data_IF_560599320892
#
_entry.id   IF_560599320892
#
_cell.length_a   1.000
_cell.length_b   1.000
_cell.length_c   1.000
_cell.angle_alpha   90.00
_cell.angle_beta   90.00
_cell.angle_gamma   90.00
#
_symmetry.space_group_name_H-M   'P 1'
#
loop_
_entity.id
_entity.type
_entity.pdbx_description
1 polymer ?
#
# COMPACT_ATOMS: atom_id res chain seq x y z
N UNK A 1 22.50 -9.54 12.91
CA UNK A 1 21.58 -9.26 13.22
C UNK A 1 20.40 -10.56 13.31
N UNK A 2 19.55 -10.64 14.46
CA UNK A 2 18.67 -11.99 14.29
C UNK A 2 16.92 -11.40 14.39
N UNK A 3 16.62 -11.60 13.41
CA UNK A 3 15.36 -11.97 13.50
C UNK A 3 14.06 -13.35 13.96
N UNK A 4 13.29 -12.38 14.70
CA UNK A 4 12.44 -13.60 15.19
C UNK A 4 12.75 -14.97 15.93
N UNK A 5 14.36 -14.92 16.09
CA UNK A 5 15.35 -15.42 17.06
C UNK A 5 15.29 -17.03 15.76
N UNK A 6 15.97 -16.57 14.56
CA UNK A 6 15.24 -18.10 13.73
C UNK A 6 16.34 -17.19 12.43
N UNK A 7 16.37 -16.05 11.58
CA UNK A 7 17.38 -15.48 10.94
C UNK A 7 18.26 -14.33 10.97
N UNK A 8 18.87 -15.23 11.31
CA UNK A 8 20.40 -14.88 11.14
C UNK A 8 21.06 -13.81 9.77
N UNK A 9 21.36 -12.56 10.17
CA UNK A 9 21.61 -11.47 9.07
C UNK A 9 22.99 -10.99 9.27
N UNK A 10 24.52 -11.48 8.48
CA UNK A 10 25.29 -10.98 9.10
C UNK A 10 25.69 -9.74 8.15
N UNK A 11 26.22 -8.43 8.53
CA UNK A 11 26.75 -7.00 8.19
C UNK A 11 26.52 -6.16 9.11
N UNK A 12 27.21 -4.98 9.24
CA UNK A 12 27.48 -3.60 9.96
C UNK A 12 26.11 -2.85 9.50
N UNK A 13 25.72 -2.92 8.25
CA UNK A 13 24.34 -2.57 7.85
C UNK A 13 23.60 -3.53 6.95
N UNK A 14 22.21 -3.87 7.15
CA UNK A 14 21.77 -4.71 6.07
C UNK A 14 20.18 -3.88 6.02
N UNK A 15 19.94 -4.31 4.91
CA UNK A 15 18.35 -4.24 4.56
C UNK A 15 17.66 -5.31 4.33
N UNK A 16 16.42 -5.70 4.89
CA UNK A 16 15.90 -6.52 4.86
C UNK A 16 14.51 -6.09 5.11
N UNK A 17 13.22 -6.98 4.36
CA UNK A 17 12.08 -6.48 3.81
C UNK A 17 11.14 -7.51 4.26
N UNK A 18 10.15 -6.87 5.51
CA UNK A 18 9.57 -8.05 6.10
C UNK A 18 8.44 -8.23 5.19
N UNK A 19 8.08 -9.94 5.24
CA UNK A 19 6.96 -10.54 4.56
C UNK A 19 5.64 -10.00 4.81
N UNK A 20 5.54 -9.65 6.18
CA UNK A 20 4.02 -9.53 6.75
C UNK A 20 4.17 -8.33 7.56
N UNK A 21 2.51 -8.06 7.72
CA UNK A 21 2.69 -6.84 8.94
C UNK A 21 2.63 -7.73 10.45
N UNK A 22 3.46 -7.11 11.19
CA UNK A 22 3.29 -7.62 12.37
C UNK A 22 4.31 -7.52 13.66
N UNK A 23 4.65 -7.66 14.38
CA UNK A 23 5.44 -7.36 15.32
C UNK A 23 6.86 -8.34 15.26
N UNK A 24 8.02 -7.60 15.04
CA UNK A 24 9.17 -8.43 14.93
C UNK A 24 10.14 -8.10 15.58
N UNK A 25 10.84 -9.49 16.58
CA UNK A 25 11.46 -8.79 17.38
C UNK A 25 13.02 -8.68 16.55
N UNK A 26 13.90 -7.96 16.65
CA UNK A 26 15.30 -8.04 15.79
C UNK A 26 16.26 -7.51 17.21
N UNK A 27 17.16 -8.68 17.31
CA UNK A 27 18.27 -8.66 17.90
C UNK A 27 19.34 -8.61 17.32
N UNK A 28 20.52 -7.36 17.51
CA UNK A 28 21.36 -6.90 17.49
C UNK A 28 22.57 -7.74 17.98
N UNK A 29 23.46 -8.73 17.48
CA UNK A 29 24.23 -9.32 18.39
C UNK A 29 25.95 -8.64 18.17
N UNK A 30 26.75 -8.77 18.69
CA UNK A 30 27.91 -7.93 18.11
C UNK A 30 28.61 -9.42 18.81
N UNK A 31 30.15 -9.73 17.78
CA UNK A 31 30.79 -10.59 18.46
C UNK A 31 32.47 -10.34 18.27
N UNK A 32 32.49 -10.36 19.20
CA UNK A 32 33.99 -10.18 19.87
C UNK A 32 35.10 -11.07 19.51
N UNK A 33 35.78 -10.46 18.68
CA UNK A 33 36.90 -11.79 17.87
C UNK A 33 38.65 -12.20 19.25
N UNK A 34 38.65 -11.31 20.06
CA UNK A 34 39.68 -11.52 20.91
C UNK A 34 39.24 -12.24 21.91
N UNK A 35 38.19 -11.66 22.18
CA UNK A 35 37.22 -13.28 23.60
C UNK A 35 36.28 -13.88 23.10
N UNK A 36 36.48 -14.06 21.67
CA UNK A 36 36.05 -15.60 21.10
C UNK A 36 34.14 -15.83 21.74
N UNK A 37 33.60 -14.36 21.90
CA UNK A 37 32.48 -14.51 22.44
C UNK A 37 31.32 -13.75 21.55
N UNK A 38 29.92 -13.78 22.30
CA UNK A 38 29.52 -12.86 21.75
C UNK A 38 28.76 -12.15 22.85
N UNK A 39 28.07 -11.08 22.49
CA UNK A 39 28.32 -9.66 23.57
C UNK A 39 26.71 -9.78 23.84
N UNK A 40 26.61 -9.56 24.89
CA UNK A 40 24.70 -9.35 25.29
C UNK A 40 23.84 -8.98 24.15
N UNK A 41 23.22 -8.71 23.57
CA UNK A 41 21.96 -8.46 22.28
C UNK A 41 21.74 -7.34 22.75
N UNK A 42 21.65 -6.54 21.48
CA UNK A 42 20.25 -5.39 22.08
C UNK A 42 19.12 -5.99 20.91
N UNK A 43 18.04 -5.88 21.87
CA UNK A 43 16.69 -6.30 21.56
C UNK A 43 16.08 -5.13 21.12
N UNK A 44 14.99 -5.45 20.13
CA UNK A 44 13.85 -4.16 20.19
C UNK A 44 12.51 -4.96 19.36
N UNK A 45 11.51 -4.47 19.63
CA UNK A 45 10.72 -4.40 18.57
C UNK A 45 9.62 -4.31 17.86
N UNK A 46 9.76 -3.88 16.50
CA UNK A 46 9.70 -3.46 15.74
C UNK A 46 8.28 -3.67 15.19
N UNK A 47 6.98 -3.22 15.14
CA UNK A 47 6.03 -3.15 14.56
C UNK A 47 5.93 -2.29 12.95
N UNK A 48 5.71 -3.76 11.94
CA UNK A 48 5.62 -3.35 10.73
C UNK A 48 3.62 -3.22 10.85
N UNK A 49 3.01 -2.26 10.40
CA UNK A 49 2.47 -2.08 9.85
C UNK A 49 1.44 -1.65 8.47
N UNK A 50 0.38 -2.14 7.63
CA UNK A 50 0.35 -0.79 6.55
C UNK A 50 -0.07 0.19 7.13
N UNK A 51 0.16 0.58 5.65
CA UNK A 51 -0.06 2.33 5.83
C UNK A 51 -1.30 2.19 5.79
N UNK A 52 -2.59 3.07 6.29
CA UNK A 52 -3.47 3.10 5.99
C UNK A 52 -3.67 4.38 5.02
N UNK A 53 -3.96 3.28 3.84
CA UNK A 53 -4.55 4.30 2.19
C UNK A 53 -5.66 3.63 1.46
N UNK A 54 -6.05 4.13 0.72
CA UNK A 54 -6.77 3.80 -0.47
C UNK A 54 -5.96 2.97 -1.10
N UNK A 55 -6.62 1.96 -1.57
CA UNK A 55 -5.94 0.81 -2.84
C UNK A 55 -6.95 0.98 -3.94
N UNK A 56 -5.71 0.92 -4.57
CA UNK A 56 -6.71 0.62 -6.32
C UNK A 56 -6.32 -0.45 -7.44
N UNK A 57 -7.43 -1.31 -7.62
CA UNK A 57 -6.93 -2.66 -8.38
C UNK A 57 -7.65 -2.23 -9.74
N UNK A 58 -6.56 -2.45 -11.06
CA UNK A 58 -7.26 -2.10 -12.07
C UNK A 58 -5.77 -2.72 -12.46
N UNK A 59 -5.95 -2.97 -14.56
CA UNK A 59 -4.89 -3.36 -15.33
C UNK A 59 -4.30 -2.12 -15.49
N UNK A 60 -2.96 -2.54 -15.72
CA UNK A 60 -1.83 -1.69 -15.78
C UNK A 60 -2.23 -0.92 -17.14
N UNK A 61 -2.76 -1.43 -18.39
CA UNK A 61 -2.66 -1.15 -19.41
C UNK A 61 -4.12 -2.01 -20.31
N UNK A 62 -4.87 -0.85 -20.69
CA UNK A 62 -6.20 -0.82 -20.79
C UNK A 62 -6.78 -0.39 -22.54
N UNK A 63 -7.32 -1.48 -23.41
CA UNK A 63 -7.55 -1.27 -24.68
C UNK A 63 -8.65 -0.11 -24.64
N UNK A 64 -8.79 0.84 -25.69
CA UNK A 64 -9.30 1.57 -25.56
C UNK A 64 -10.84 1.06 -26.28
N UNK A 65 -12.01 1.69 -25.91
CA UNK A 65 -13.52 1.32 -25.94
C UNK A 65 -13.78 0.04 -24.93
N UNK A 66 -13.11 -0.67 -24.53
CA UNK A 66 -13.26 -1.94 -23.13
C UNK A 66 -13.70 -1.36 -21.97
N UNK A 67 -14.70 -1.55 -21.25
CA UNK A 67 -15.26 -1.50 -19.96
C UNK A 67 -14.17 -2.17 -18.64
N UNK A 68 -13.76 -1.54 -18.23
CA UNK A 68 -12.73 -1.95 -17.04
C UNK A 68 -13.57 -1.53 -15.62
N UNK A 69 -13.47 -2.75 -14.72
CA UNK A 69 -13.68 -2.26 -13.42
C UNK A 69 -12.30 -2.11 -12.79
N UNK A 70 -12.90 -0.67 -11.86
CA UNK A 70 -12.12 -0.17 -10.98
C UNK A 70 -12.62 -0.50 -9.08
N UNK A 71 -11.36 -1.31 -8.79
CA UNK A 71 -11.87 -1.65 -7.64
C UNK A 71 -11.30 -1.74 -6.65
N UNK A 72 -11.89 -0.69 -5.19
CA UNK A 72 -11.30 -0.28 -4.38
C UNK A 72 -11.44 -0.47 -2.94
N UNK A 73 -12.25 -2.00 -3.05
CA UNK A 73 -12.75 -3.11 -2.34
C UNK A 73 -11.12 -3.20 -0.94
N UNK A 74 -9.94 -3.15 -1.42
CA UNK A 74 -9.01 -3.12 -0.72
C UNK A 74 -8.55 -2.26 0.20
N UNK A 75 -9.19 -1.13 -0.13
CA UNK A 75 -8.72 -0.01 0.72
C UNK A 75 -8.43 -0.33 2.40
N UNK A 76 -7.63 -0.33 2.82
CA UNK A 76 -7.22 -0.15 4.12
C UNK A 76 -7.01 1.14 4.83
N UNK A 77 -8.37 1.19 5.89
CA UNK A 77 -8.44 2.13 6.70
C UNK A 77 -9.26 1.46 7.67
N UNK A 78 -8.22 0.67 8.76
CA UNK A 78 -9.07 -0.10 9.88
C UNK A 78 -9.58 1.15 11.46
N UNK A 79 -8.68 2.17 10.99
CA UNK A 79 -9.35 3.38 12.35
C UNK A 79 -10.63 4.14 11.73
N UNK A 80 -11.12 3.80 10.18
CA UNK A 80 -12.27 4.89 9.87
C UNK A 80 -13.55 4.22 9.60
N UNK A 81 -14.43 4.77 10.05
CA UNK A 81 -15.87 4.61 9.83
C UNK A 81 -16.32 5.60 8.55
N UNK A 82 -17.86 5.13 7.83
CA UNK A 82 -18.39 6.06 7.28
C UNK A 82 -17.73 6.09 5.91
N UNK A 83 -17.39 4.85 4.84
CA UNK A 83 -16.61 5.53 4.30
C UNK A 83 -16.94 5.55 2.47
N UNK A 84 -17.27 6.99 2.18
CA UNK A 84 -17.33 7.55 1.13
C UNK A 84 -16.57 7.38 -0.34
N UNK A 85 -16.61 6.80 -1.57
CA UNK A 85 -15.22 6.21 -2.50
C UNK A 85 -15.63 7.25 -3.96
N UNK A 86 -15.04 7.92 -4.32
CA UNK A 86 -14.94 8.91 -5.41
C UNK A 86 -13.63 8.65 -6.17
N UNK A 87 -14.11 8.28 -7.39
CA UNK A 87 -12.96 7.99 -8.51
C UNK A 87 -12.58 9.22 -9.19
N UNK A 88 -11.49 9.57 -9.48
CA UNK A 88 -11.29 10.47 -10.70
C UNK A 88 -10.83 9.57 -11.71
N UNK A 89 -11.16 9.14 -13.02
CA UNK A 89 -9.98 8.62 -13.78
C UNK A 89 -8.72 8.78 -14.79
N UNK A 90 -8.98 10.58 -14.65
CA UNK A 90 -7.89 11.17 -15.45
C UNK A 90 -7.88 11.50 -17.02
N UNK A 91 -9.34 11.62 -17.21
CA UNK A 91 -9.47 11.74 -18.59
C UNK A 91 -10.87 12.78 -18.60
N UNK A 92 -11.05 13.53 -17.26
CA UNK A 92 -12.04 14.21 -17.13
C UNK A 92 -13.14 13.74 -16.51
N UNK A 93 -13.40 12.15 -16.84
CA UNK A 93 -14.56 11.63 -16.10
C UNK A 93 -14.41 10.82 -14.26
N UNK A 94 -15.66 10.78 -13.84
CA UNK A 94 -15.53 10.74 -12.31
C UNK A 94 -17.03 9.75 -12.06
N UNK A 95 -15.74 8.61 -10.99
CA UNK A 95 -17.10 7.35 -10.39
C UNK A 95 -16.93 7.92 -9.04
N UNK A 96 -18.01 6.70 -8.42
CA UNK A 96 -18.35 6.58 -6.78
C UNK A 96 -18.88 5.05 -6.65
N UNK A 97 -18.48 5.15 -5.32
CA UNK A 97 -18.78 3.49 -5.07
C UNK A 97 -17.33 2.93 -5.05
N UNK A 98 -17.64 1.77 -3.70
CA UNK A 98 -16.21 0.83 -3.81
C UNK A 98 -15.55 0.35 -4.82
N UNK A 99 -16.65 0.31 -6.07
CA UNK A 99 -16.37 -0.51 -7.13
C UNK A 99 -16.70 0.65 -8.24
N UNK A 100 -16.89 0.82 -9.95
CA UNK A 100 -16.72 1.59 -10.34
C UNK A 100 -16.65 0.72 -11.79
N UNK A 101 -17.58 0.93 -13.23
CA UNK A 101 -17.17 0.62 -14.44
C UNK A 101 -16.50 1.97 -15.41
N UNK A 102 -15.61 1.69 -15.93
CA UNK A 102 -15.06 2.70 -16.90
C UNK A 102 -14.59 2.65 -17.87
N UNK A 103 -15.26 3.12 -19.01
CA UNK A 103 -14.60 2.89 -20.62
C UNK A 103 -13.61 4.10 -20.67
N UNK A 104 -12.38 4.13 -21.27
CA UNK A 104 -11.34 5.40 -22.24
C UNK A 104 -12.04 4.94 -23.44
N UNK A 105 -11.81 6.04 -24.33
CA UNK A 105 -12.53 6.49 -25.61
C UNK A 105 -10.84 6.78 -26.48
N UNK A 106 -9.80 7.24 -25.81
CA UNK A 106 -8.47 8.07 -26.32
C UNK A 106 -7.60 7.30 -26.07
N UNK A 107 -6.75 7.10 -26.60
CA UNK A 107 -5.21 6.00 -26.02
C UNK A 107 -4.23 7.06 -24.89
N UNK A 108 -3.77 7.09 -23.90
CA UNK A 108 -2.36 8.15 -23.67
C UNK A 108 -2.45 7.24 -22.02
N UNK A 109 -1.91 8.01 -21.21
CA UNK A 109 -1.49 7.84 -19.87
C UNK A 109 -2.30 8.23 -19.16
N UNK A 110 -3.13 7.75 -18.21
CA UNK A 110 -4.08 8.46 -17.54
C UNK A 110 -3.91 8.23 -15.81
N UNK A 111 -4.01 8.74 -14.79
CA UNK A 111 -3.96 8.85 -13.52
C UNK A 111 -5.05 9.11 -12.78
N UNK A 112 -5.14 7.35 -12.64
CA UNK A 112 -6.22 7.28 -12.03
C UNK A 112 -6.60 7.64 -10.52
N UNK A 113 -7.12 8.50 -9.51
CA UNK A 113 -7.13 8.58 -8.35
C UNK A 113 -8.36 8.22 -7.52
N UNK A 114 -7.96 7.71 -6.75
CA UNK A 114 -9.49 6.99 -5.74
C UNK A 114 -9.50 7.82 -4.18
N UNK A 115 -10.06 8.79 -3.61
CA UNK A 115 -10.46 9.68 -2.96
C UNK A 115 -11.65 8.25 -1.95
N UNK A 116 -11.21 8.19 -0.60
CA UNK A 116 -12.01 7.90 0.57
C UNK A 116 -12.40 8.85 1.30
N UNK A 117 -13.33 9.17 1.17
CA UNK A 117 -14.17 10.24 2.49
C UNK A 117 -14.13 9.30 3.51
N UNK A 118 -13.51 9.25 4.61
CA UNK A 118 -13.70 8.40 5.90
C UNK A 118 -13.68 9.03 7.37
N UNK A 119 -14.42 8.84 8.19
CA UNK A 119 -14.65 9.05 9.48
C UNK A 119 -13.75 8.31 10.41
N UNK A 120 -13.10 9.48 11.13
CA UNK A 120 -12.33 8.55 12.49
C UNK A 120 -13.37 7.92 13.46
N UNK A 121 -13.19 6.49 13.88
CA UNK A 121 -13.68 5.63 14.80
C UNK A 121 -13.62 6.56 16.10
N UNK A 122 -12.71 7.40 16.43
CA UNK A 122 -12.39 8.22 17.81
C UNK A 122 -12.84 9.53 17.39
N UNK A 123 -13.09 9.87 15.97
CA UNK A 123 -13.48 10.93 16.35
C UNK A 123 -14.09 11.50 14.97
N UNK A 124 -15.92 11.00 14.74
CA UNK A 124 -16.63 11.57 13.89
C UNK A 124 -17.88 12.66 13.17
N UNK A 125 -16.84 14.14 13.82
CA UNK A 125 -17.35 15.11 13.70
C UNK A 125 -16.34 15.57 12.21
N UNK A 126 -15.05 15.64 12.51
CA UNK A 126 -14.24 16.03 11.03
C UNK A 126 -14.03 14.47 10.32
N UNK A 127 -14.71 15.04 8.91
CA UNK A 127 -14.10 14.13 7.67
C UNK A 127 -12.50 14.27 7.15
N UNK A 128 -12.05 12.91 6.95
CA UNK A 128 -11.02 12.90 6.56
C UNK A 128 -11.02 12.53 4.96
N UNK A 129 -9.89 12.97 4.50
CA UNK A 129 -9.68 12.39 3.19
C UNK A 129 -8.32 11.80 3.15
N UNK A 130 -8.40 10.17 2.37
CA UNK A 130 -7.61 9.06 2.43
C UNK A 130 -7.57 9.19 0.71
N UNK A 131 -6.46 9.29 0.04
CA UNK A 131 -5.95 9.03 -1.12
C UNK A 131 -5.30 8.36 -1.82
N UNK A 132 -5.35 7.81 -2.66
CA UNK A 132 -3.62 7.24 -3.77
C UNK A 132 -4.42 7.29 -5.00
N UNK A 133 -3.13 6.71 -6.00
CA UNK A 133 -2.92 7.09 -7.34
C UNK A 133 -2.69 5.81 -8.22
N UNK A 134 -2.94 5.41 -9.29
CA UNK A 134 -2.48 4.68 -10.18
C UNK A 134 -2.33 4.88 -11.78
N UNK A 135 -1.07 5.41 -11.89
CA UNK A 135 -0.90 5.37 -13.53
C UNK A 135 -1.49 4.46 -14.46
N UNK A 136 -2.37 4.46 -15.13
CA UNK A 136 -2.70 3.11 -16.41
C UNK A 136 -2.38 4.26 -17.88
N UNK A 137 -1.74 2.98 -18.51
CA UNK A 137 -1.29 3.05 -20.24
C UNK A 137 -2.71 2.89 -20.71
N UNK A 138 -3.21 3.47 -21.07
CA UNK A 138 -4.77 3.31 -22.35
C UNK A 138 -3.94 3.41 -23.97
N UNK A 139 -4.55 1.99 -24.68
CA UNK A 139 -4.11 1.43 -25.75
C UNK A 139 -4.85 1.72 -27.03
N UNK A 140 -4.80 1.72 -27.86
CA UNK A 140 -5.63 0.96 -29.20
C UNK A 140 -5.23 -0.53 -29.34
N UNK A 141 -6.62 -0.86 -29.71
CA UNK A 141 -6.51 -2.19 -30.26
C UNK A 141 -5.47 -2.62 -31.52
N UNK A 142 -4.80 -3.56 -30.94
CA UNK A 142 -4.28 -4.61 -32.32
C UNK A 142 -2.83 -3.24 -32.47
N UNK A 143 -2.24 -2.73 -31.52
CA UNK A 143 -0.66 -1.91 -31.90
C UNK A 143 0.06 -3.00 -30.59
#
# INVERSE_FOLDING_TARGET
WVINDTLEIPGHDIIYEFPDTGTYKVDFHIYDKQLDTILIPVSKDWPIKLKEQAVIICPDTIPTGTAVEFDGTQTYLPDFDDNTYLWDFGDGSFGQGKQDIHTYLYPGRFRVTLGVQARKKNRKDVPEMRSNFKDVTVVKPGQ
#
